data_IF_276235338585
#
_entry.id   IF_276235338585
#
_cell.length_a   1.000
_cell.length_b   1.000
_cell.length_c   1.000
_cell.angle_alpha   90.00
_cell.angle_beta   90.00
_cell.angle_gamma   90.00
#
_symmetry.space_group_name_H-M   'P 1'
#
loop_
_entity.id
_entity.type
_entity.pdbx_description
1 polymer ?
#
# COMPACT_ATOMS: atom_id res chain seq x y z
N UNK A 1 3.89 -18.46 -3.90
CA UNK A 1 2.94 -19.17 -5.29
C UNK A 1 4.36 -19.70 -6.23
N UNK A 2 4.41 -21.01 -6.82
CA UNK A 2 5.38 -21.66 -7.50
C UNK A 2 4.79 -21.45 -8.81
N UNK A 3 5.85 -21.00 -9.76
CA UNK A 3 5.34 -21.30 -11.18
C UNK A 3 6.91 -21.92 -12.09
N UNK A 4 6.51 -22.42 -13.29
CA UNK A 4 7.73 -22.90 -14.36
C UNK A 4 8.84 -21.85 -14.43
N UNK A 5 10.16 -22.27 -14.50
CA UNK A 5 11.24 -21.44 -14.88
C UNK A 5 11.08 -20.54 -16.08
N UNK A 6 10.40 -20.88 -16.84
CA UNK A 6 10.27 -20.02 -17.99
C UNK A 6 9.14 -18.62 -18.44
N UNK A 7 8.01 -19.23 -17.16
CA UNK A 7 7.08 -18.26 -17.04
C UNK A 7 7.51 -17.21 -15.54
N UNK A 8 8.43 -17.66 -14.99
CA UNK A 8 8.71 -17.00 -13.70
C UNK A 8 8.85 -15.35 -14.00
N UNK A 9 9.92 -14.79 -14.49
CA UNK A 9 10.02 -13.43 -15.10
C UNK A 9 8.67 -12.96 -15.62
N UNK A 10 8.08 -13.24 -16.17
CA UNK A 10 6.16 -13.13 -16.39
C UNK A 10 5.58 -12.84 -15.18
N UNK A 11 5.13 -13.76 -14.18
CA UNK A 11 4.89 -13.60 -12.83
C UNK A 11 5.24 -13.33 -12.28
N UNK A 12 6.38 -12.99 -11.74
CA UNK A 12 7.04 -11.71 -11.00
C UNK A 12 6.68 -10.34 -11.52
N UNK A 13 6.98 -10.03 -13.13
CA UNK A 13 6.31 -8.43 -13.37
C UNK A 13 4.83 -8.13 -13.25
N UNK A 14 3.92 -9.34 -13.52
CA UNK A 14 2.73 -9.13 -13.37
C UNK A 14 2.22 -8.46 -11.45
N UNK A 15 3.03 -9.52 -10.88
CA UNK A 15 2.77 -9.37 -9.58
C UNK A 15 3.62 -8.27 -8.95
N UNK A 16 4.37 -7.40 -9.30
CA UNK A 16 5.26 -6.24 -9.34
C UNK A 16 4.28 -5.44 -9.82
N UNK A 17 3.28 -5.28 -10.75
CA UNK A 17 2.62 -4.39 -11.17
C UNK A 17 1.22 -4.30 -10.54
N UNK A 18 0.73 -5.44 -9.94
CA UNK A 18 -0.07 -5.48 -9.36
C UNK A 18 0.00 -4.53 -7.68
N UNK A 19 0.89 -4.71 -7.38
CA UNK A 19 1.51 -3.49 -6.21
C UNK A 19 1.70 -2.34 -6.53
N UNK A 20 2.47 -1.47 -8.05
CA UNK A 20 2.46 -0.26 -8.05
C UNK A 20 1.22 -0.08 -8.86
N UNK A 21 0.26 -0.46 -8.80
CA UNK A 21 -0.85 0.41 -9.10
C UNK A 21 -1.85 0.71 -7.50
N UNK A 22 -0.84 0.57 -6.49
CA UNK A 22 -1.61 1.33 -5.48
C UNK A 22 -0.61 2.35 -5.09
N UNK A 23 -1.42 3.34 -4.08
CA UNK A 23 -0.40 4.65 -3.80
C UNK A 23 0.57 4.25 -3.30
N UNK A 24 1.92 4.32 -3.69
CA UNK A 24 3.34 4.52 -3.18
C UNK A 24 3.59 4.12 -1.85
N UNK A 25 3.28 5.37 -0.68
CA UNK A 25 2.75 5.89 0.17
C UNK A 25 2.71 5.06 1.11
N UNK A 26 1.17 4.68 0.92
CA UNK A 26 0.58 3.56 1.70
C UNK A 26 1.45 2.51 1.62
N UNK A 27 1.35 2.33 0.55
CA UNK A 27 2.25 0.45 0.51
C UNK A 27 3.58 0.78 0.83
N UNK A 28 3.94 1.75 1.55
CA UNK A 28 5.54 1.59 2.17
C UNK A 28 5.11 1.39 4.03
N UNK A 29 4.07 2.60 4.01
CA UNK A 29 3.38 2.62 5.30
C UNK A 29 3.14 1.33 5.76
N UNK A 30 2.71 0.62 4.84
CA UNK A 30 1.78 -0.66 5.51
C UNK A 30 2.54 -1.89 5.58
N UNK A 31 3.88 -1.66 5.13
CA UNK A 31 5.21 -2.36 5.07
C UNK A 31 5.87 -2.02 6.18
N UNK A 32 5.72 -0.70 6.47
CA UNK A 32 6.40 -0.42 8.13
C UNK A 32 6.14 -0.98 9.00
N UNK A 33 4.61 -0.62 9.07
CA UNK A 33 3.66 -1.20 10.20
C UNK A 33 3.56 -2.29 10.33
N UNK A 34 3.88 -3.56 9.48
CA UNK A 34 3.88 -4.80 9.60
C UNK A 34 5.21 -5.29 9.91
N UNK A 35 6.21 -4.89 9.99
CA UNK A 35 7.33 -5.16 10.47
C UNK A 35 7.18 -4.66 12.03
N UNK A 36 6.81 -3.36 12.16
CA UNK A 36 6.64 -2.78 13.31
C UNK A 36 6.41 -3.65 14.71
N UNK A 37 4.87 -3.84 13.86
CA UNK A 37 3.64 -4.61 14.62
C UNK A 37 4.35 -5.98 15.06
N UNK A 38 5.07 -6.34 14.10
CA UNK A 38 5.80 -7.78 14.26
C UNK A 38 6.30 -8.06 15.98
N UNK A 39 7.32 -6.78 15.60
CA UNK A 39 8.04 -6.76 17.05
C UNK A 39 7.60 -5.48 18.30
N UNK A 40 6.01 -5.28 18.31
CA UNK A 40 5.72 -4.20 18.91
C UNK A 40 5.38 -5.72 20.16
N UNK A 41 5.54 -4.91 21.57
CA UNK A 41 5.12 -4.80 23.10
C UNK A 41 3.57 -5.22 23.78
N UNK A 42 2.84 -4.50 22.66
CA UNK A 42 1.57 -4.66 22.57
C UNK A 42 0.76 -4.05 21.37
N UNK A 43 -0.51 -4.37 21.54
CA UNK A 43 -1.52 -4.04 20.24
C UNK A 43 -1.53 -2.54 20.30
N UNK A 44 -2.04 -1.75 21.47
CA UNK A 44 -2.68 -0.76 21.47
C UNK A 44 -1.04 0.45 21.01
N UNK A 45 0.39 -0.05 20.91
CA UNK A 45 1.13 0.39 20.43
C UNK A 45 1.39 0.77 18.88
N UNK A 46 1.00 -0.76 18.76
CA UNK A 46 0.80 -0.84 17.29
C UNK A 46 -0.53 -0.07 16.77
N UNK A 47 -1.38 0.17 17.31
CA UNK A 47 -3.06 1.12 16.79
C UNK A 47 -2.43 2.68 16.97
N UNK A 48 -1.44 3.14 18.34
CA UNK A 48 -0.98 4.40 18.33
C UNK A 48 -0.54 4.51 16.80
N UNK A 49 0.27 3.90 16.61
CA UNK A 49 1.49 4.06 15.16
C UNK A 49 0.83 4.07 13.96
N UNK A 50 -0.45 3.62 13.99
CA UNK A 50 -1.34 3.05 12.81
C UNK A 50 -2.42 4.26 12.64
N UNK A 51 -2.68 4.70 14.19
CA UNK A 51 -3.51 6.06 13.82
C UNK A 51 -2.81 7.24 13.26
N UNK A 52 -1.41 7.21 13.53
CA UNK A 52 -0.56 8.18 13.45
C UNK A 52 -0.02 8.35 11.55
N UNK A 53 0.08 6.96 10.90
CA UNK A 53 0.29 6.78 9.86
C UNK A 53 -1.02 6.84 8.73
N UNK A 54 -2.07 6.46 9.55
CA UNK A 54 -3.57 6.64 8.42
C UNK A 54 -3.55 8.73 8.57
N UNK A 55 -3.49 9.01 9.04
CA UNK A 55 -3.95 10.54 9.62
C UNK A 55 -2.65 11.90 8.67
N UNK A 56 -1.11 10.47 8.53
CA UNK A 56 -0.76 11.47 7.72
C UNK A 56 -0.86 10.90 6.30
N UNK A 57 -1.31 9.68 5.51
CA UNK A 57 -1.90 9.36 4.53
C UNK A 57 -3.15 10.19 3.81
N UNK A 58 -3.95 10.55 4.81
CA UNK A 58 -4.91 11.15 4.23
C UNK A 58 -5.15 12.59 4.44
N UNK A 59 -3.83 12.80 4.45
CA UNK A 59 -3.30 14.43 3.74
C UNK A 59 -3.23 14.59 2.85
N UNK A 60 -2.90 13.60 1.91
CA UNK A 60 -2.14 13.25 0.62
C UNK A 60 -3.37 12.97 -0.43
N UNK A 61 -2.40 13.80 -1.69
CA UNK A 61 -3.06 13.85 -2.54
C UNK A 61 -3.28 12.15 -3.11
N UNK A 62 -2.64 11.23 -3.23
CA UNK A 62 -2.74 10.08 -3.42
C UNK A 62 -4.13 9.76 -2.70
N UNK A 63 -4.96 9.72 -1.33
CA UNK A 63 -5.77 9.42 -0.86
C UNK A 63 -7.15 10.14 -1.34
N UNK A 64 -6.74 11.73 -1.78
CA UNK A 64 -8.04 12.31 -2.18
C UNK A 64 -8.37 11.90 -3.63
N UNK A 65 -7.29 11.26 -4.62
CA UNK A 65 -7.21 10.83 -6.16
C UNK A 65 -8.11 9.36 -6.01
N UNK A 66 -8.04 8.84 -4.72
CA UNK A 66 -8.80 7.16 -4.54
C UNK A 66 -10.17 7.66 -4.41
N UNK A 67 -10.23 8.30 -3.55
CA UNK A 67 -11.76 8.68 -3.26
C UNK A 67 -12.67 9.14 -4.82
N UNK A 68 -11.82 10.59 -5.02
CA UNK A 68 -12.01 10.94 -6.34
C UNK A 68 -12.50 9.68 -7.98
N UNK A 69 -11.17 9.31 -7.69
CA UNK A 69 -12.02 7.59 -8.61
C UNK A 69 -12.82 6.67 -8.50
N UNK A 70 -13.23 6.52 -7.22
CA UNK A 70 -14.17 5.68 -6.87
C UNK A 70 -15.29 6.18 -6.70
N UNK A 71 -15.63 7.83 -6.19
CA UNK A 71 -16.55 8.22 -6.53
C UNK A 71 -17.03 8.45 -8.19
N UNK A 72 -16.34 8.51 -9.08
CA UNK A 72 -16.05 8.96 -10.25
C UNK A 72 -16.06 7.32 -11.51
N UNK A 73 -16.16 6.01 -10.65
CA UNK A 73 -16.15 4.82 -11.08
C UNK A 73 -15.52 4.32 -12.16
N UNK A 74 -13.85 5.23 -11.80
CA UNK A 74 -12.59 4.97 -12.66
C UNK A 74 -11.17 4.72 -12.11
N UNK A 75 -10.20 4.10 -12.80
CA UNK A 75 -9.05 3.62 -12.43
C UNK A 75 -8.56 4.49 -11.94
N UNK A 76 -8.12 4.55 -10.47
CA UNK A 76 -7.07 5.63 -9.85
C UNK A 76 -5.61 6.27 -10.59
N UNK A 77 -5.18 7.04 -10.61
CA UNK A 77 -3.71 7.66 -10.94
C UNK A 77 -2.90 8.27 -9.44
N UNK A 78 -2.32 6.94 -8.86
CA UNK A 78 -1.32 7.48 -7.54
C UNK A 78 0.19 8.01 -8.38
N UNK A 79 0.46 9.01 -7.27
CA UNK A 79 1.90 9.65 -8.22
C UNK A 79 2.63 9.75 -6.30
N UNK A 80 2.85 9.06 -5.84
CA UNK A 80 3.00 9.49 -3.88
C UNK A 80 3.28 10.92 -3.45
N UNK A 81 2.19 11.30 -3.55
CA UNK A 81 2.04 13.20 -2.66
C UNK A 81 0.95 12.64 -1.93
#
# INVERSE_FOLDING_TARGET
KGVPHDELLKATKEFAGEIAKNPPLAVGMAKAMLYRGMLADDIGAHMDFENYTQNMLMSTEDFKEGINSFMEKREPVFRGK
#
